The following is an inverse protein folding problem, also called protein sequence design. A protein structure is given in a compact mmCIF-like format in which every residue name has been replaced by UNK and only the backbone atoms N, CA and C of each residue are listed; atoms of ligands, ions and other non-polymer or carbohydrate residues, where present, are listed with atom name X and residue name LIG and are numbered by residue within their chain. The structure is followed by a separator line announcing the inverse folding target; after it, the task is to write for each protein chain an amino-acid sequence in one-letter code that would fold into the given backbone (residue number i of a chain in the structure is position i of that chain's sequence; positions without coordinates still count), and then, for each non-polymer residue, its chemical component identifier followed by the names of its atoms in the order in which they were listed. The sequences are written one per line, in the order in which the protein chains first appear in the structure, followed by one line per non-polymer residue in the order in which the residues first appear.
data_IF_383793061207
#
_entry.id   IF_383793061207
#
_cell.length_a   1.000
_cell.length_b   1.000
_cell.length_c   1.000
_cell.angle_alpha   90.00
_cell.angle_beta   90.00
_cell.angle_gamma   90.00
#
_symmetry.space_group_name_H-M   'P 1'
#
loop_
_entity.id
_entity.type
_entity.pdbx_description
1 polymer ?
#
# COMPACT_ATOMS: atom_id res chain seq x y z
N UNK A 1 16.44 9.11 -32.25
CA UNK A 1 15.77 8.90 -31.47
C UNK A 1 15.47 9.53 -30.26
N UNK A 2 13.72 9.64 -30.22
CA UNK A 2 13.86 11.14 -28.95
C UNK A 2 13.98 9.94 -27.54
N UNK A 3 14.69 10.60 -26.86
CA UNK A 3 14.89 10.42 -24.96
C UNK A 3 13.38 10.65 -24.61
N UNK A 4 12.25 9.62 -24.80
CA UNK A 4 10.78 10.45 -24.20
C UNK A 4 11.13 10.82 -22.98
N UNK A 5 10.59 11.74 -22.37
CA UNK A 5 11.52 12.55 -21.44
C UNK A 5 9.84 11.79 -20.35
N UNK A 6 9.71 10.74 -20.32
CA UNK A 6 8.63 10.18 -19.16
C UNK A 6 8.27 11.30 -17.80
N UNK A 7 8.78 12.62 -17.99
CA UNK A 7 8.32 13.48 -16.87
C UNK A 7 7.13 14.17 -17.55
N UNK A 8 6.34 13.85 -18.81
CA UNK A 8 5.06 14.09 -19.39
C UNK A 8 4.14 13.60 -18.88
N UNK A 9 3.68 14.56 -17.52
CA UNK A 9 1.93 14.71 -17.07
C UNK A 9 1.64 15.44 -15.95
N UNK A 10 2.85 15.21 -15.19
CA UNK A 10 2.84 15.71 -13.53
C UNK A 10 1.67 16.99 -13.47
N UNK A 11 0.85 16.32 -12.66
CA UNK A 11 -0.30 17.40 -12.50
C UNK A 11 -1.48 17.88 -13.41
N UNK A 12 -1.67 17.00 -14.56
CA UNK A 12 -2.47 17.46 -15.46
C UNK A 12 -4.58 17.37 -14.64
N UNK A 13 -4.45 16.00 -14.10
CA UNK A 13 -5.66 15.98 -13.38
C UNK A 13 -5.63 16.80 -12.13
N UNK A 14 -4.66 16.57 -11.32
CA UNK A 14 -4.86 17.96 -9.86
C UNK A 14 -5.13 19.24 -9.98
N UNK A 15 -4.56 19.46 -11.25
CA UNK A 15 -5.17 20.97 -11.69
C UNK A 15 -6.37 20.95 -12.44
N UNK A 16 -6.73 20.00 -13.39
CA UNK A 16 -7.96 19.94 -13.37
C UNK A 16 -9.26 19.43 -12.56
N UNK A 17 -9.10 18.91 -11.13
CA UNK A 17 -9.74 18.76 -10.08
C UNK A 17 -10.11 20.04 -9.66
N UNK A 18 -8.69 20.87 -8.90
CA UNK A 18 -8.44 22.12 -8.49
C UNK A 18 -9.53 23.28 -9.35
N UNK A 19 -9.46 23.01 -10.43
CA UNK A 19 -10.24 23.97 -11.79
C UNK A 19 -11.94 23.64 -11.22
N UNK A 20 -12.48 22.42 -11.36
CA UNK A 20 -13.42 22.10 -11.52
C UNK A 20 -14.41 22.19 -9.76
N UNK A 21 -13.60 21.75 -8.55
CA UNK A 21 -13.97 22.02 -7.41
C UNK A 21 -13.77 23.56 -6.86
N UNK A 22 -12.78 24.27 -7.41
CA UNK A 22 -13.00 25.66 -6.81
C UNK A 22 -11.48 25.90 -6.13
N UNK A 23 -10.89 24.80 -5.48
CA UNK A 23 -9.99 24.33 -4.89
C UNK A 23 -8.74 24.94 -5.68
N UNK A 24 -7.89 25.69 -4.32
CA UNK A 24 -6.50 26.06 -4.75
C UNK A 24 -6.05 24.84 -4.86
N UNK A 25 -4.92 25.00 -5.94
CA UNK A 25 -3.71 23.79 -6.52
C UNK A 25 -2.41 24.38 -5.52
N UNK A 26 -1.77 23.65 -4.91
CA UNK A 26 -0.26 23.86 -4.52
C UNK A 26 0.66 22.62 -5.13
N UNK A 27 1.78 23.71 -5.51
CA UNK A 27 2.59 22.87 -6.47
C UNK A 27 3.43 22.64 -5.27
N UNK A 28 4.56 21.58 -5.65
CA UNK A 28 5.59 21.01 -5.15
C UNK A 28 6.09 20.21 -5.68
N UNK A 29 7.58 20.55 -5.73
CA UNK A 29 8.36 19.71 -6.66
C UNK A 29 9.20 18.23 -6.16
N UNK A 30 8.05 17.47 -4.34
CA UNK A 30 8.30 16.88 -4.08
C UNK A 30 7.16 15.79 -5.05
N UNK A 31 7.96 14.33 -5.36
CA UNK A 31 6.96 13.67 -6.13
C UNK A 31 6.57 12.48 -5.12
N UNK A 32 5.22 12.47 -4.75
CA UNK A 32 4.70 12.04 -3.75
C UNK A 32 3.08 11.20 -4.55
N UNK A 33 2.75 9.96 -4.38
CA UNK A 33 1.78 9.90 -4.59
C UNK A 33 0.88 9.09 -3.77
N UNK A 34 -1.01 9.23 -3.94
CA UNK A 34 -1.89 9.05 -2.65
C UNK A 34 -1.08 8.05 -1.73
N UNK A 35 -0.43 6.94 -1.78
CA UNK A 35 -0.94 5.45 -1.93
C UNK A 35 0.95 5.51 -0.76
N UNK A 36 1.68 6.29 -0.86
CA UNK A 36 2.81 6.51 -0.29
C UNK A 36 2.97 7.21 1.04
N UNK A 37 1.85 7.28 1.57
CA UNK A 37 1.92 8.31 3.28
C UNK A 37 -0.13 8.10 3.14
N UNK A 38 0.35 7.72 4.77
CA UNK A 38 -1.06 7.66 5.57
C UNK A 38 -0.90 9.08 6.74
N UNK A 39 -1.68 9.65 6.74
CA UNK A 39 -2.12 10.79 7.71
C UNK A 39 -3.47 10.47 8.21
N UNK A 40 -3.41 11.05 10.18
CA UNK A 40 -4.24 10.68 10.58
C UNK A 40 -4.67 12.61 10.45
N UNK A 41 -6.15 12.83 11.96
CA UNK A 41 -6.04 14.04 11.88
C UNK A 41 -5.23 14.89 12.59
N UNK A 42 -4.81 14.68 13.52
CA UNK A 42 -3.31 15.11 14.43
C UNK A 42 -2.29 15.38 13.66
N UNK A 43 -2.07 15.45 12.14
CA UNK A 43 -1.28 15.66 11.34
C UNK A 43 0.37 14.61 11.56
N UNK A 44 -0.23 13.61 11.69
CA UNK A 44 0.77 12.28 11.75
C UNK A 44 0.98 12.02 10.67
N UNK A 45 1.83 11.64 10.33
CA UNK A 45 1.54 10.91 8.68
C UNK A 45 3.04 9.50 8.57
N UNK A 46 2.67 8.60 8.56
CA UNK A 46 3.68 7.17 8.15
C UNK A 46 4.15 6.99 6.61
N UNK A 47 5.39 6.87 6.36
CA UNK A 47 5.72 6.51 5.21
C UNK A 47 6.97 5.43 5.25
N UNK A 48 7.28 5.16 3.93
CA UNK A 48 8.52 4.15 4.45
C UNK A 48 9.70 5.41 3.35
N UNK A 49 11.08 5.42 4.43
CA UNK A 49 12.19 6.03 4.07
C UNK A 49 12.43 5.90 2.81
N UNK A 50 12.75 4.32 2.49
CA UNK A 50 13.37 3.75 1.06
C UNK A 50 12.88 4.50 0.17
N UNK A 51 11.57 3.93 0.00
CA UNK A 51 10.34 4.89 -0.98
C UNK A 51 10.75 5.94 -1.60
N UNK A 52 10.36 7.12 -0.61
CA UNK A 52 10.58 8.56 -0.92
C UNK A 52 12.09 8.63 -1.12
N UNK A 53 13.06 8.46 -0.57
CA UNK A 53 14.24 8.87 -1.20
C UNK A 53 14.32 8.40 -2.60
N UNK A 54 14.31 6.98 -2.94
CA UNK A 54 14.21 6.81 -4.48
C UNK A 54 13.24 7.32 -5.55
N UNK A 55 12.23 8.44 -5.02
CA UNK A 55 11.45 8.83 -5.53
C UNK A 55 12.19 9.82 -5.61
N UNK A 56 12.72 10.88 -4.93
CA UNK A 56 12.94 12.30 -4.97
C UNK A 56 14.66 11.78 -4.81
N UNK A 57 15.92 11.33 -5.65
CA UNK A 57 16.82 11.30 -5.52
C UNK A 57 17.67 12.93 -5.58
N UNK A 58 17.03 13.93 -5.66
CA UNK A 58 17.48 14.89 -5.49
C UNK A 58 17.44 15.83 -4.29
N UNK A 59 16.78 14.96 -3.34
CA UNK A 59 16.45 15.83 -1.93
C UNK A 59 16.73 14.72 -1.18
N UNK A 60 17.48 15.13 0.27
CA UNK A 60 17.66 14.18 1.66
C UNK A 60 16.47 14.07 2.27
N UNK A 61 16.18 13.50 3.14
CA UNK A 61 15.07 13.40 4.11
C UNK A 61 14.60 14.69 5.20
N UNK A 62 15.75 15.83 4.71
CA UNK A 62 15.08 16.83 6.16
C UNK A 62 14.58 17.77 5.05
N UNK A 63 14.86 17.93 3.94
CA UNK A 63 14.15 18.51 2.50
C UNK A 63 12.67 17.58 2.51
N UNK A 64 12.91 16.50 1.83
CA UNK A 64 11.46 16.20 2.14
C UNK A 64 10.42 16.25 3.26
N UNK A 65 11.31 15.97 4.10
CA UNK A 65 10.54 16.53 5.48
C UNK A 65 9.78 17.74 5.53
N UNK A 66 10.84 18.94 5.07
CA UNK A 66 10.15 19.81 5.62
C UNK A 66 9.16 20.23 4.30
N UNK A 67 9.19 19.93 3.04
CA UNK A 67 8.26 19.97 2.05
C UNK A 67 6.88 19.08 2.69
N UNK A 68 7.25 18.15 2.86
CA UNK A 68 5.64 17.60 3.42
C UNK A 68 5.05 18.08 4.51
N UNK A 69 5.94 18.96 5.77
CA UNK A 69 5.52 19.17 6.44
C UNK A 69 4.62 21.06 5.76
N UNK A 70 5.20 21.72 4.69
CA UNK A 70 4.41 22.59 4.27
C UNK A 70 3.42 22.06 3.02
N UNK A 71 2.98 21.18 2.96
CA UNK A 71 2.05 20.89 1.90
C UNK A 71 0.36 20.32 2.38
N UNK A 72 0.45 19.77 3.72
CA UNK A 72 -0.61 19.48 4.55
C UNK A 72 -0.27 19.69 6.09
N UNK A 73 -1.42 19.92 6.88
CA UNK A 73 -0.86 20.02 8.59
C UNK A 73 -0.35 19.05 8.61
N UNK A 74 0.42 18.25 8.26
CA UNK A 74 1.60 17.43 8.48
C UNK A 74 2.19 17.81 9.51
N UNK A 75 2.96 17.42 10.92
CA UNK A 75 3.51 18.41 12.16
C UNK A 75 4.72 16.74 12.36
N UNK A 76 4.41 15.87 12.18
CA UNK A 76 5.05 14.61 12.73
C UNK A 76 5.17 13.48 11.49
N UNK A 77 6.17 12.93 11.51
CA UNK A 77 6.33 11.76 10.05
C UNK A 77 7.05 10.77 11.19
N UNK A 78 6.44 9.75 10.62
CA UNK A 78 7.03 8.13 11.65
C UNK A 78 7.41 7.72 10.19
N UNK A 79 8.79 7.37 10.48
CA UNK A 79 9.20 6.81 8.89
C UNK A 79 9.58 4.98 8.99
N UNK A 80 9.30 4.66 8.51
CA UNK A 80 9.62 2.97 8.22
C UNK A 80 10.50 2.51 7.31
N UNK A 81 11.37 1.67 7.32
CA UNK A 81 12.74 1.38 6.56
C UNK A 81 12.50 1.42 5.11
N UNK A 82 11.53 0.03 4.65
CA UNK A 82 11.77 0.05 3.46
C UNK A 82 10.34 -0.65 2.94
N UNK A 83 9.53 -0.83 2.22
CA UNK A 83 8.54 -1.58 1.35
C UNK A 83 8.91 -3.38 1.10
N UNK A 84 7.83 -3.55 1.50
CA UNK A 84 7.88 -5.00 1.31
C UNK A 84 8.35 -5.42 -0.34
N UNK A 85 8.81 -6.54 -0.45
CA UNK A 85 9.17 -6.97 -1.31
C UNK A 85 7.81 -7.72 -2.87
N UNK A 86 6.86 -7.89 -2.36
CA UNK A 86 5.68 -7.51 -3.06
C UNK A 86 5.59 -6.39 -3.66
N UNK A 87 5.75 -5.42 -2.59
CA UNK A 87 5.23 -4.31 -3.30
C UNK A 87 6.65 -3.45 -3.86
N UNK A 88 8.04 -4.06 -3.90
CA UNK A 88 9.02 -3.50 -4.90
C UNK A 88 8.68 -3.65 -6.43
N UNK A 89 9.42 -3.12 -7.36
CA UNK A 89 9.13 -2.79 -8.67
C UNK A 89 10.51 -3.37 -9.48
N UNK A 90 10.53 -4.59 -9.53
CA UNK A 90 11.93 -5.09 -10.37
C UNK A 90 11.40 -5.35 -11.74
N UNK A 91 12.82 -5.11 -12.61
CA UNK A 91 12.09 -6.01 -13.65
C UNK A 91 12.39 -7.25 -14.61
N UNK A 92 12.35 -8.19 -13.35
CA UNK A 92 12.39 -9.20 -13.74
C UNK A 92 11.51 -10.01 -12.38
N UNK A 93 11.38 -11.11 -12.20
CA UNK A 93 10.83 -12.14 -11.11
C UNK A 93 11.34 -11.65 -9.83
N UNK A 94 10.45 -11.53 -8.91
CA UNK A 94 10.52 -11.49 -7.59
C UNK A 94 11.84 -12.50 -6.59
N UNK A 95 10.94 -13.75 -7.50
CA UNK A 95 11.65 -15.18 -7.08
C UNK A 95 11.62 -16.14 -8.01
N UNK A 96 12.65 -16.56 -8.32
CA UNK A 96 12.44 -17.78 -9.50
C UNK A 96 11.59 -17.56 -10.67
N UNK A 97 10.75 -18.07 -10.72
CA UNK A 97 10.13 -17.74 -11.78
C UNK A 97 8.30 -17.05 -11.29
N UNK A 98 8.37 -16.26 -10.23
CA UNK A 98 7.38 -15.68 -9.55
C UNK A 98 7.31 -14.18 -9.51
N UNK A 99 6.66 -13.67 -10.43
CA UNK A 99 6.46 -11.77 -10.84
C UNK A 99 5.54 -11.48 -10.32
N UNK A 100 5.57 -9.99 -9.69
CA UNK A 100 4.45 -9.46 -8.88
C UNK A 100 5.04 -7.93 -9.84
N UNK A 101 2.82 -7.49 -9.49
CA UNK A 101 3.20 -5.96 -9.78
C UNK A 101 3.09 -5.42 -8.45
N UNK A 102 3.86 -3.67 -8.30
CA UNK A 102 4.37 -3.44 -6.77
C UNK A 102 4.50 -1.67 -7.34
N UNK A 103 3.69 -1.20 -6.40
CA UNK A 103 4.13 0.36 -6.38
C UNK A 103 5.33 0.79 -5.97
N UNK A 104 5.98 0.26 -5.14
CA UNK A 104 8.02 0.31 -4.58
C UNK A 104 7.30 1.73 -3.78
N UNK A 105 6.88 1.28 -2.59
CA UNK A 105 6.36 2.36 -1.42
C UNK A 105 4.96 2.47 -1.01
N UNK A 106 4.07 1.91 -1.50
CA UNK A 106 2.73 1.88 -1.22
C UNK A 106 2.18 2.02 0.40
N UNK A 107 2.61 2.95 1.19
CA UNK A 107 2.23 2.26 2.67
C UNK A 107 0.98 1.92 2.99
N UNK A 108 -0.03 2.37 2.21
CA UNK A 108 -1.63 2.14 2.16
C UNK A 108 -2.22 0.47 2.14
N UNK A 109 -1.33 -0.13 1.83
CA UNK A 109 -1.39 -2.04 1.43
C UNK A 109 -0.85 -2.58 2.82
N UNK A 110 -0.08 -1.83 3.85
CA UNK A 110 0.77 -2.24 5.44
C UNK A 110 0.48 -1.95 6.21
N UNK A 111 0.05 -0.49 6.11
CA UNK A 111 0.06 0.58 7.81
C UNK A 111 -1.18 1.45 7.43
N UNK A 112 -1.85 1.37 8.21
CA UNK A 112 -2.86 2.80 8.08
C UNK A 112 -3.78 3.34 9.38
N UNK A 113 -3.78 4.41 9.63
CA UNK A 113 -4.51 5.17 10.75
C UNK A 113 -5.93 4.79 10.97
N UNK A 114 -6.62 4.07 11.90
CA UNK A 114 -7.70 3.54 11.97
C UNK A 114 -8.53 5.07 12.55
N UNK A 115 -7.99 5.52 13.56
CA UNK A 115 -8.04 6.82 13.54
C UNK A 115 -7.31 7.41 14.61
N UNK A 116 -7.12 8.57 15.17
CA UNK A 116 -6.00 9.25 15.88
C UNK A 116 -5.67 9.18 17.04
N UNK A 117 -5.47 7.65 17.50
CA UNK A 117 -5.07 6.84 18.40
C UNK A 117 -4.77 5.56 17.80
N UNK A 118 -5.43 5.01 16.55
CA UNK A 118 -5.18 3.32 16.46
C UNK A 118 -4.41 3.38 15.08
N UNK A 119 -3.06 2.57 15.10
CA UNK A 119 -3.55 2.33 13.46
C UNK A 119 -2.92 0.88 13.54
N UNK A 120 -3.25 0.30 12.36
CA UNK A 120 -3.26 -0.89 11.57
C UNK A 120 -2.38 -1.25 11.09
N UNK A 121 -1.57 -2.49 11.03
CA UNK A 121 -0.48 -3.17 10.86
C UNK A 121 -1.05 -4.79 10.52
N UNK A 122 -0.21 -4.75 8.80
CA UNK A 122 -0.44 -6.16 8.33
C UNK A 122 0.89 -7.20 8.89
N UNK A 123 0.46 -8.22 9.53
CA UNK A 123 1.40 -9.31 9.46
C UNK A 123 1.54 -10.46 9.21
N UNK A 124 2.52 -11.51 9.00
CA UNK A 124 2.61 -12.70 8.43
C UNK A 124 3.00 -13.29 9.33
N UNK A 125 2.30 -14.49 9.60
CA UNK A 125 1.98 -15.81 10.24
C UNK A 125 3.15 -16.55 10.27
N UNK A 126 4.31 -17.20 11.55
CA UNK A 126 5.49 -17.25 11.21
C UNK A 126 5.84 -18.77 10.47
N UNK A 127 4.53 -19.54 10.90
CA UNK A 127 4.50 -20.46 10.47
C UNK A 127 4.12 -20.65 8.43
N UNK A 128 3.57 -19.38 8.19
CA UNK A 128 3.02 -19.01 7.26
C UNK A 128 3.91 -18.30 5.91
N UNK A 129 4.81 -17.97 6.55
CA UNK A 129 5.86 -17.05 5.78
C UNK A 129 6.55 -18.24 5.05
N UNK A 130 7.01 -19.51 5.18
CA UNK A 130 7.53 -21.00 4.86
C UNK A 130 7.41 -21.21 3.54
N UNK A 131 5.93 -20.74 3.27
CA UNK A 131 5.54 -21.34 1.78
C UNK A 131 5.66 -20.59 0.89
N UNK A 132 6.33 -19.79 0.80
CA UNK A 132 7.31 -19.46 -0.19
C UNK A 132 8.23 -18.15 0.33
N UNK A 133 9.49 -18.20 -0.78
CA UNK A 133 10.74 -17.06 -0.45
C UNK A 133 9.77 -15.16 -0.04
N UNK A 134 9.12 -15.20 -1.07
CA UNK A 134 8.44 -13.54 -0.88
C UNK A 134 8.22 -13.16 0.24
N UNK A 135 6.80 -13.82 0.81
CA UNK A 135 6.25 -13.96 2.01
C UNK A 135 7.15 -14.22 3.09
N UNK A 136 8.42 -14.86 3.34
CA UNK A 136 9.73 -15.51 3.96
C UNK A 136 10.17 -13.99 4.18
N UNK A 137 10.48 -13.03 2.72
CA UNK A 137 11.06 -11.77 2.97
C UNK A 137 10.16 -10.47 3.10
N UNK A 138 9.06 -10.78 3.15
CA UNK A 138 7.97 -9.77 3.47
C UNK A 138 7.53 -10.07 5.38
N UNK A 139 7.85 -11.02 5.76
CA UNK A 139 7.63 -11.11 7.21
C UNK A 139 8.90 -10.48 7.65
N UNK A 140 10.07 -10.59 7.21
CA UNK A 140 11.55 -9.97 8.33
C UNK A 140 11.33 -8.53 8.36
N UNK A 141 11.07 -8.05 7.18
CA UNK A 141 10.43 -6.55 6.62
C UNK A 141 9.15 -6.18 7.50
N UNK A 142 8.25 -6.83 7.41
CA UNK A 142 6.89 -5.98 8.16
C UNK A 142 7.87 -6.14 9.44
N UNK A 143 8.16 -6.87 10.03
CA UNK A 143 8.72 -7.34 11.56
C UNK A 143 9.60 -5.84 12.13
N UNK A 144 10.68 -5.83 10.86
CA UNK A 144 11.34 -4.69 11.21
C UNK A 144 10.74 -3.75 11.30
N UNK A 145 9.64 -3.38 10.42
CA UNK A 145 8.84 -2.00 10.26
C UNK A 145 8.46 -1.91 11.96
N UNK A 146 7.60 -2.69 11.88
CA UNK A 146 6.66 -3.05 12.98
C UNK A 146 7.75 -2.27 14.72
N UNK A 147 9.22 -3.02 14.70
CA UNK A 147 9.79 -2.35 15.42
C UNK A 147 10.35 -1.07 15.73
N UNK A 148 10.02 -0.34 14.26
CA UNK A 148 10.75 0.88 13.72
C UNK A 148 9.17 2.08 13.98
N UNK A 149 7.75 1.25 13.98
CA UNK A 149 6.72 2.01 14.11
C UNK A 149 6.49 2.15 15.94
N UNK A 150 7.05 1.19 16.59
CA UNK A 150 6.63 0.70 17.95
C UNK A 150 7.61 1.92 18.77
N UNK A 151 8.98 2.13 18.28
CA UNK A 151 9.77 2.86 18.91
C UNK A 151 9.49 4.29 18.30
N UNK A 152 9.13 4.91 17.54
CA UNK A 152 8.74 6.03 16.96
C UNK A 152 7.48 6.73 17.80
N UNK A 153 6.32 5.48 18.04
CA UNK A 153 5.00 5.89 18.71
C UNK A 153 5.25 6.25 20.04
N UNK A 154 6.49 5.66 21.10
CA UNK A 154 6.93 5.64 22.10
C UNK A 154 6.96 6.99 22.61
N UNK A 155 7.48 7.88 21.79
CA UNK A 155 7.55 9.18 21.93
C UNK A 155 6.58 9.92 21.80
N UNK A 156 5.95 9.65 21.71
CA UNK A 156 4.31 10.58 21.85
C UNK A 156 3.70 10.58 23.37
N UNK A 157 2.81 11.96 23.70
CA UNK A 157 2.61 12.36 24.68
C UNK A 157 1.40 11.16 25.02
N UNK A 158 0.60 10.96 24.02
CA UNK A 158 -0.50 9.80 23.90
C UNK A 158 0.00 8.42 23.10
N UNK A 159 -0.31 7.49 23.68
CA UNK A 159 0.27 5.92 23.19
C UNK A 159 -0.79 5.33 22.04
N UNK A 160 -0.14 5.42 20.93
CA UNK A 160 -1.13 4.68 20.01
C UNK A 160 -1.16 3.13 20.37
N UNK A 161 -2.34 2.71 19.74
CA UNK A 161 -2.69 1.19 19.86
C UNK A 161 -2.14 0.66 18.62
N UNK A 162 -1.56 -0.07 18.43
CA UNK A 162 -1.66 -1.26 17.58
C UNK A 162 -2.39 -2.32 17.51
N UNK A 163 -2.70 -2.56 16.40
CA UNK A 163 -3.75 -3.94 16.00
C UNK A 163 -3.19 -4.27 14.54
N UNK A 164 -2.54 -5.70 14.54
CA UNK A 164 -1.95 -6.66 13.77
C UNK A 164 -3.10 -6.78 13.06
N UNK A 165 -3.53 -7.15 11.39
CA UNK A 165 -3.83 -7.28 10.88
C UNK A 165 -3.51 -9.26 9.88
N UNK A 166 -3.92 -10.01 10.25
CA UNK A 166 -3.22 -11.14 8.97
C UNK A 166 -3.33 -10.63 8.30
N UNK A 167 -2.29 -11.32 6.65
CA UNK A 167 -2.15 -11.58 5.60
C UNK A 167 -2.53 -12.80 5.25
N UNK A 168 -3.58 -13.11 4.53
CA UNK A 168 -3.54 -13.50 3.35
C UNK A 168 -2.36 -14.96 3.26
N UNK A 169 -2.54 -16.02 3.01
CA UNK A 169 -1.45 -16.85 2.30
C UNK A 169 -1.13 -16.22 0.72
N UNK A 170 -0.43 -15.51 0.28
CA UNK A 170 -0.52 -15.17 -1.13
C UNK A 170 -0.08 -16.60 -1.95
N UNK A 171 0.42 -17.39 -1.67
CA UNK A 171 0.80 -18.75 -2.47
C UNK A 171 -0.54 -19.48 -2.60
N UNK A 172 -1.62 -18.79 -2.24
CA UNK A 172 -3.42 -19.85 -2.51
C UNK A 172 -3.53 -19.00 -3.76
N UNK A 173 -2.43 -17.87 -4.21
CA UNK A 173 -3.47 -16.76 -4.99
C UNK A 173 -2.75 -16.45 -6.40
N UNK A 174 -1.45 -16.94 -6.35
CA UNK A 174 -1.18 -17.39 -7.49
C UNK A 174 -1.76 -17.83 -8.68
N UNK A 175 -1.66 -17.06 -9.77
CA UNK A 175 -2.01 -17.86 -11.26
C UNK A 175 -0.55 -17.94 -12.18
N UNK A 176 -0.73 -19.29 -12.79
CA UNK A 176 0.17 -19.40 -13.84
C UNK A 176 -0.04 -18.66 -15.44
N UNK A 177 1.07 -18.32 -15.67
CA UNK A 177 1.03 -17.87 -17.28
C UNK A 177 2.07 -18.47 -17.85
N UNK A 178 2.07 -18.36 -19.26
CA UNK A 178 2.92 -19.27 -20.03
C UNK A 178 3.80 -18.09 -20.96
N UNK A 179 4.94 -18.20 -21.16
CA UNK A 179 5.58 -17.07 -21.58
C UNK A 179 5.76 -17.26 -23.16
N UNK A 180 5.16 -16.30 -24.19
CA UNK A 180 4.90 -16.17 -25.52
C UNK A 180 5.93 -15.53 -26.19
N UNK A 181 6.88 -14.27 -25.26
CA UNK A 181 7.65 -13.72 -26.03
C UNK A 181 8.76 -14.22 -26.27
N UNK A 182 10.03 -13.15 -26.97
CA UNK A 182 11.15 -14.15 -26.92
C UNK A 182 11.67 -13.09 -26.33
N UNK A 183 13.29 -13.35 -25.69
CA UNK A 183 14.20 -12.68 -25.07
C UNK A 183 14.69 -11.83 -25.54
N UNK A 184 14.05 -11.15 -26.75
CA UNK A 184 14.54 -9.09 -27.53
C UNK A 184 13.24 -8.53 -27.17
N UNK A 185 12.14 -9.30 -26.87
CA UNK A 185 10.82 -9.06 -26.95
C UNK A 185 10.04 -8.33 -25.25
N UNK A 186 10.83 -9.07 -24.41
CA UNK A 186 10.63 -8.72 -23.00
C UNK A 186 11.64 -8.79 -22.12
N UNK A 187 11.91 -7.01 -21.53
CA UNK A 187 12.51 -7.40 -20.60
C UNK A 187 12.64 -8.32 -19.33
N UNK A 188 11.31 -7.91 -19.08
CA UNK A 188 10.11 -8.95 -17.93
C UNK A 188 10.69 -10.40 -18.28
N UNK A 189 10.74 -10.89 -19.33
CA UNK A 189 11.01 -12.14 -19.85
C UNK A 189 12.60 -12.84 -20.00
N UNK A 190 13.05 -11.86 -19.99
CA UNK A 190 14.84 -11.89 -20.59
C UNK A 190 15.38 -13.24 -19.89
N UNK A 191 14.96 -14.08 -18.75
CA UNK A 191 15.46 -14.89 -18.52
C UNK A 191 14.66 -16.06 -18.93
N UNK A 192 13.67 -16.22 -19.28
CA UNK A 192 12.72 -17.48 -19.57
C UNK A 192 12.54 -17.48 -21.26
N UNK A 193 12.21 -18.48 -21.44
CA UNK A 193 12.39 -18.98 -22.84
C UNK A 193 10.73 -19.11 -23.43
N UNK A 194 10.58 -18.76 -24.40
CA UNK A 194 9.22 -18.92 -24.93
C UNK A 194 8.41 -20.81 -24.76
N UNK A 195 7.60 -20.35 -24.19
CA UNK A 195 6.87 -21.70 -23.58
C UNK A 195 7.25 -22.22 -21.59
N UNK A 196 7.88 -21.52 -21.00
CA UNK A 196 8.19 -21.09 -19.98
C UNK A 196 6.49 -21.00 -19.05
N UNK A 197 6.64 -21.74 -17.64
CA UNK A 197 5.77 -21.33 -17.25
C UNK A 197 6.06 -20.94 -15.88
N UNK A 198 5.76 -19.38 -15.33
CA UNK A 198 6.04 -18.20 -14.62
C UNK A 198 4.77 -18.16 -13.93
N UNK A 199 4.84 -17.63 -12.60
CA UNK A 199 3.45 -17.07 -11.56
C UNK A 199 3.28 -15.75 -11.70
N UNK A 200 2.42 -15.36 -11.09
CA UNK A 200 1.59 -13.77 -10.96
C UNK A 200 1.42 -13.81 -9.40
N UNK A 201 2.22 -13.42 -8.18
CA UNK A 201 1.43 -13.16 -7.47
C UNK A 201 0.62 -11.67 -7.22
N UNK A 202 -0.67 -11.98 -6.24
CA UNK A 202 -1.04 -11.03 -6.31
C UNK A 202 -0.79 -10.42 -5.03
N UNK A 203 -0.58 -8.75 -4.77
CA UNK A 203 -0.17 -7.84 -3.84
C UNK A 203 -1.88 -7.90 -2.52
N UNK A 204 -2.04 -9.29 -2.04
CA UNK A 204 -2.81 -9.66 -1.17
C UNK A 204 -2.72 -8.59 0.20
N UNK A 205 -3.78 -7.93 0.66
CA UNK A 205 -3.60 -6.74 1.53
C UNK A 205 -4.73 -6.56 2.38
N UNK A 206 -5.49 -6.75 3.72
CA UNK A 206 -6.83 -6.24 3.86
C UNK A 206 -6.47 -4.93 4.48
N UNK A 207 -5.35 -4.52 4.44
CA UNK A 207 -5.07 -2.45 5.24
C UNK A 207 -5.70 -2.05 4.04
N UNK A 208 -5.72 -2.49 2.98
CA UNK A 208 -5.95 -1.88 1.57
C UNK A 208 -7.36 -1.88 1.42
N UNK A 209 -8.32 -1.34 2.49
CA UNK A 209 -9.64 -1.29 2.98
C UNK A 209 -10.17 0.79 2.84
N UNK A 210 -11.01 0.77 2.31
CA UNK A 210 -12.04 2.00 2.03
C UNK A 210 -13.01 2.60 2.68
N UNK A 211 -12.66 3.40 3.52
CA UNK A 211 -13.51 4.05 4.16
C UNK A 211 -14.65 5.16 3.46
N UNK A 212 -15.74 5.03 3.52
CA UNK A 212 -16.39 5.93 2.27
C UNK A 212 -17.70 6.30 2.98
N UNK A 213 -18.30 7.51 3.52
CA UNK A 213 -19.25 8.19 4.28
C UNK A 213 -19.57 6.72 5.37
N UNK A 214 -20.89 6.14 5.09
CA UNK A 214 -21.55 4.91 5.69
C UNK A 214 -20.87 4.07 5.63
N UNK A 215 -20.31 3.64 5.13
CA UNK A 215 -19.45 2.15 4.56
C UNK A 215 -18.39 1.78 4.57
N UNK A 216 -17.99 1.04 4.95
CA UNK A 216 -16.27 0.16 4.95
C UNK A 216 -16.20 -0.74 3.84
N UNK A 217 -15.32 -0.64 2.66
CA UNK A 217 -14.84 -1.41 1.70
C UNK A 217 -13.50 -2.17 1.58
N UNK A 218 -13.74 -3.90 2.08
CA UNK A 218 -13.11 -4.23 2.57
C UNK A 218 -12.67 -5.58 1.68
N UNK A 219 -11.34 -5.46 1.94
CA UNK A 219 -10.79 -6.67 0.54
C UNK A 219 -10.71 -8.08 1.43
N UNK A 220 -11.64 -9.01 0.57
CA UNK A 220 -12.46 -10.46 0.52
C UNK A 220 -11.31 -11.48 -0.19
N UNK A 221 -10.58 -12.64 0.65
CA UNK A 221 -9.75 -13.42 -0.10
C UNK A 221 -10.03 -15.00 0.05
N UNK A 222 -11.20 -15.12 1.06
CA UNK A 222 -11.81 -16.81 0.62
C UNK A 222 -12.44 -16.94 -0.19
N UNK A 223 -12.22 -17.60 -1.01
CA UNK A 223 -13.10 -18.91 -1.75
C UNK A 223 -13.28 -19.87 -1.34
N UNK A 224 -14.68 -20.56 -1.96
CA UNK A 224 -14.39 -22.11 -1.77
C UNK A 224 -13.57 -22.91 -2.08
N UNK A 225 -12.88 -23.77 -1.22
CA UNK A 225 -11.56 -24.92 -1.81
C UNK A 225 -10.27 -24.37 -0.68
N UNK A 226 -10.42 -22.85 -0.06
CA UNK A 226 -9.04 -22.60 0.88
C UNK A 226 -9.43 -23.53 2.46
N UNK A 227 -8.20 -23.15 2.48
CA UNK A 227 -7.80 -23.27 4.14
C UNK A 227 -9.34 -22.69 5.24
N UNK A 228 -9.51 -23.41 6.14
CA UNK A 228 -10.78 -22.77 7.35
C UNK A 228 -9.84 -21.72 7.80
N UNK A 229 -8.29 -21.40 7.95
CA UNK A 229 -7.76 -20.24 8.51
C UNK A 229 -7.74 -19.41 7.51
N UNK A 230 -7.78 -19.63 6.23
CA UNK A 230 -8.08 -18.32 5.53
C UNK A 230 -9.92 -18.14 5.37
N UNK A 231 -10.28 -18.44 5.93
CA UNK A 231 -11.73 -18.17 6.24
C UNK A 231 -12.09 -17.25 7.42
N UNK A 232 -10.76 -17.94 8.37
CA UNK A 232 -11.14 -17.08 10.00
C UNK A 232 -10.39 -15.81 9.72
N UNK A 233 -9.48 -15.59 8.74
CA UNK A 233 -9.09 -14.33 8.18
C UNK A 233 -9.74 -13.27 7.90
N UNK A 234 -10.60 -13.54 6.93
CA UNK A 234 -11.83 -12.93 6.30
C UNK A 234 -12.38 -12.05 7.74
N UNK A 235 -12.98 -13.11 8.18
CA UNK A 235 -14.13 -13.05 9.33
C UNK A 235 -13.34 -12.21 10.55
N UNK A 236 -11.83 -12.34 10.95
CA UNK A 236 -11.37 -11.41 12.13
C UNK A 236 -11.18 -10.21 11.88
N UNK A 237 -10.69 -10.01 10.46
CA UNK A 237 -10.55 -8.68 9.75
C UNK A 237 -12.13 -7.97 9.42
N UNK A 238 -13.34 -8.39 8.86
CA UNK A 238 -14.39 -8.02 8.82
C UNK A 238 -14.77 -7.36 10.29
N UNK A 239 -14.47 -8.53 11.34
CA UNK A 239 -15.01 -8.19 12.98
C UNK A 239 -14.56 -6.57 13.56
N UNK A 240 -12.91 -7.19 13.25
CA UNK A 240 -12.40 -5.47 13.85
C UNK A 240 -11.96 -4.87 13.21
N UNK A 241 -12.56 -4.54 11.85
CA UNK A 241 -13.24 -3.36 11.09
C UNK A 241 -14.45 -2.82 11.44
N UNK A 242 -15.20 -3.62 11.95
CA UNK A 242 -16.72 -3.39 12.40
C UNK A 242 -16.38 -2.57 13.67
N UNK A 243 -15.23 -3.11 14.59
CA UNK A 243 -15.25 -2.62 15.80
C UNK A 243 -14.55 -0.59 15.08
N UNK A 244 -13.89 -0.62 14.82
CA UNK A 244 -13.61 0.79 14.45
C UNK A 244 -14.07 1.65 13.96
N UNK A 245 -15.19 1.24 13.14
CA UNK A 245 -15.94 1.67 12.61
C UNK A 245 -17.47 1.39 13.10
N UNK A 246 -17.62 2.18 13.81
CA UNK A 246 -19.14 1.57 14.63
C UNK A 246 -19.95 2.34 13.41
N UNK A 247 -21.69 1.95 12.97
CA UNK A 247 -22.66 2.34 12.34
C UNK A 247 -22.37 2.55 11.24
N UNK A 248 -20.98 2.20 10.33
CA UNK A 248 -20.53 1.87 9.01
C UNK A 248 -21.25 0.27 8.67
N UNK A 249 -22.22 0.53 7.53
CA UNK A 249 -22.11 -0.56 6.69
C UNK A 249 -20.41 -1.65 6.07
N UNK A 250 -20.18 -2.23 6.74
CA UNK A 250 -18.56 -3.36 6.04
C UNK A 250 -19.04 -3.96 4.62
N UNK A 251 -18.40 -4.14 4.03
CA UNK A 251 -18.56 -4.57 2.40
C UNK A 251 -17.60 -5.01 2.15
N UNK A 252 -17.52 -6.64 1.94
CA UNK A 252 -16.66 -7.37 1.32
C UNK A 252 -16.73 -7.22 -0.03
N UNK A 253 -15.85 -6.94 -0.22
CA UNK A 253 -14.73 -7.10 -1.76
C UNK A 253 -13.66 -7.75 -2.08
N UNK A 254 -13.83 -8.41 -3.27
CA UNK A 254 -12.94 -9.49 -3.94
C UNK A 254 -12.03 -8.51 -4.78
N UNK A 255 -11.09 -8.21 -4.02
CA UNK A 255 -9.79 -7.41 -4.37
C UNK A 255 -9.10 -7.69 -5.54
N UNK A 256 -8.75 -9.02 -5.06
CA UNK A 256 -7.84 -10.06 -6.61
C UNK A 256 -7.43 -9.43 -7.86
N UNK A 257 -8.44 -9.04 -8.79
CA UNK A 257 -8.51 -8.50 -9.88
C UNK A 257 -7.36 -6.88 -9.66
N UNK A 258 -7.61 -6.15 -8.82
CA UNK A 258 -6.83 -5.37 -8.78
C UNK A 258 -5.38 -5.42 -7.90
N UNK A 259 -5.34 -6.74 -7.47
CA UNK A 259 -4.02 -7.12 -6.81
C UNK A 259 -2.90 -7.69 -7.23
N UNK A 260 -3.66 -8.41 -8.36
CA UNK A 260 -2.27 -8.68 -9.91
C UNK A 260 -1.61 -7.38 -10.25
N UNK A 261 -2.28 -6.45 -10.38
CA UNK A 261 -2.01 -5.32 -10.74
C UNK A 261 -1.13 -4.21 -9.99
N UNK A 262 -0.84 -4.95 -8.72
CA UNK A 262 -0.11 -4.09 -7.43
C UNK A 262 -1.27 -2.81 -7.34
N UNK A 263 -2.53 -3.59 -7.21
CA UNK A 263 -3.52 -2.48 -6.85
C UNK A 263 -4.60 -2.55 -5.54
N UNK A 264 -4.97 -2.01 -4.81
CA UNK A 264 -6.42 -2.33 -4.18
C UNK A 264 -6.97 -0.91 -4.27
N UNK A 265 -8.31 -1.84 -3.31
CA UNK A 265 -9.84 -0.79 -3.67
C UNK A 265 -8.90 0.79 -3.01
N UNK A 266 -8.22 0.91 -2.30
CA UNK A 266 -7.89 2.24 -1.96
C UNK A 266 -7.28 2.86 -2.65
N UNK A 267 -6.27 1.91 -3.24
CA UNK A 267 -4.97 2.76 -4.32
C UNK A 267 -6.20 3.35 -5.54
N UNK A 268 -7.10 3.06 -6.51
CA UNK A 268 -7.86 3.50 -6.88
C UNK A 268 -8.86 4.67 -7.19
N UNK A 269 -9.02 5.14 -6.03
CA UNK A 269 -9.96 5.69 -5.22
C UNK A 269 -9.31 7.03 -4.26
N UNK A 270 -9.59 8.24 -4.94
CA UNK A 270 -8.94 9.68 -4.16
C UNK A 270 -10.41 9.88 -3.29
N UNK A 271 -10.70 10.29 -2.25
CA UNK A 271 -12.03 10.82 -1.53
C UNK A 271 -11.77 12.16 -1.44
N UNK A 272 -12.92 13.19 -1.78
CA UNK A 272 -12.87 14.48 -1.60
C UNK A 272 -14.12 14.71 -0.12
N UNK A 273 -13.16 14.94 0.73
CA UNK A 273 -13.78 15.17 1.96
C UNK A 273 -14.75 16.41 1.76
N UNK A 274 -15.89 16.70 2.74
CA UNK A 274 -17.13 16.83 3.28
C UNK A 274 -16.27 18.38 3.71
N UNK A 275 -16.18 19.74 3.11
CA UNK A 275 -15.79 20.91 3.62
C UNK A 275 -16.47 21.47 4.81
N UNK A 276 -16.00 21.80 6.13
CA UNK A 276 -16.73 22.30 7.11
C UNK A 276 -17.37 23.16 6.46
N UNK A 277 -18.59 23.53 7.25
CA UNK A 277 -20.04 24.52 7.00
C UNK A 277 -19.38 25.55 7.98
N UNK A 278 -18.93 26.79 7.73
CA UNK A 278 -18.26 27.68 7.86
C UNK A 278 -19.16 28.44 9.25
N UNK A 279 -18.65 28.45 10.30
CA UNK A 279 -19.42 28.66 11.76
C UNK A 279 -20.20 27.94 12.50
N UNK A 280 -19.69 26.31 12.66
CA UNK A 280 -19.43 24.86 13.39
C UNK A 280 -18.36 24.47 13.71
#
# INVERSE_FOLDING_TARGET
METGNHRCRKNRTAKFISKKTGFSYVPTELVLEQGMIDINKKGVAICFMESILQRNPSMDLMAITAELKKLSGINKIIWLAAAPVIDKITTGPRNANIFASGNNGHIESFVRFANDSTILFSTIDSTERKFDPISSGDFYILNENLVNLKNAIDGFDSPYQLFELPTPVMRFHLISDTVTTSKEDSIQYSMFEAGDIVYHAPQVSYINFLVCNNKVFVPQYYRAGLTDSEKNKDGIVMDLIAQFYPGKKIIPVNALPLNYHGKGIRSIISLQPKLPIAGK
#
